data_IF_562847868408
#
_entry.id   IF_562847868408
#
_cell.length_a   1.000
_cell.length_b   1.000
_cell.length_c   1.000
_cell.angle_alpha   90.00
_cell.angle_beta   90.00
_cell.angle_gamma   90.00
#
_symmetry.space_group_name_H-M   'P 1'
#
loop_
_entity.id
_entity.type
_entity.pdbx_description
1 polymer ?
#
# COMPACT_ATOMS: atom_id res chain seq x y z
N UNK A 1 -1.17 -14.37 16.50
CA UNK A 1 -1.06 -15.77 15.90
C UNK A 1 0.44 -15.68 15.64
N UNK A 2 1.15 -17.13 14.93
CA UNK A 2 2.28 -17.27 15.03
C UNK A 2 2.56 -16.46 12.84
N UNK A 3 3.52 -16.23 12.66
CA UNK A 3 4.13 -15.73 11.80
C UNK A 3 4.22 -16.64 10.74
N UNK A 4 4.42 -16.32 9.18
CA UNK A 4 4.15 -18.13 8.73
C UNK A 4 5.37 -17.70 7.74
N UNK A 5 6.48 -18.70 7.82
CA UNK A 5 7.34 -18.89 6.93
C UNK A 5 7.28 -19.56 5.42
N UNK A 6 6.74 -18.81 4.57
CA UNK A 6 6.57 -19.24 3.53
C UNK A 6 8.08 -20.26 2.67
N UNK A 7 7.06 -20.88 2.23
CA UNK A 7 8.06 -22.16 1.00
C UNK A 7 8.85 -21.74 0.22
N UNK A 8 9.64 -21.89 -0.55
CA UNK A 8 9.77 -21.60 -1.83
C UNK A 8 8.86 -21.82 -2.96
N UNK A 9 7.41 -22.93 -3.30
CA UNK A 9 6.84 -22.83 -3.54
C UNK A 9 5.27 -21.60 -3.43
N UNK A 10 5.32 -21.63 -1.75
CA UNK A 10 4.43 -20.27 -1.98
C UNK A 10 5.12 -19.13 -1.99
N UNK A 11 6.36 -19.12 -2.14
CA UNK A 11 6.78 -17.51 -3.10
C UNK A 11 6.44 -17.49 -4.24
N UNK A 12 7.21 -18.59 -4.63
CA UNK A 12 6.50 -18.84 -6.40
C UNK A 12 5.05 -18.38 -6.78
N UNK A 13 4.03 -18.92 -6.02
CA UNK A 13 2.83 -18.40 -6.06
C UNK A 13 2.53 -17.38 -5.43
N UNK A 14 3.12 -16.44 -4.82
CA UNK A 14 2.81 -15.18 -3.96
C UNK A 14 3.60 -14.38 -5.48
N UNK A 15 4.58 -14.62 -6.12
CA UNK A 15 5.28 -13.72 -6.79
C UNK A 15 4.17 -13.37 -7.99
N UNK A 16 3.36 -14.99 -8.26
CA UNK A 16 2.27 -14.46 -9.62
C UNK A 16 1.00 -13.67 -8.62
N UNK A 17 0.46 -13.79 -7.75
CA UNK A 17 -0.74 -13.30 -6.95
C UNK A 17 -0.20 -11.62 -7.19
N UNK A 18 1.09 -11.17 -6.67
CA UNK A 18 1.87 -9.98 -6.74
C UNK A 18 1.81 -9.37 -8.35
N UNK A 19 2.29 -9.89 -8.78
CA UNK A 19 2.74 -9.64 -10.43
C UNK A 19 0.87 -8.89 -10.93
N UNK A 20 0.11 -10.00 -10.94
CA UNK A 20 -1.06 -10.32 -11.28
C UNK A 20 -2.06 -8.65 -10.65
N UNK A 21 -1.49 -8.30 -9.07
CA UNK A 21 -1.87 -7.30 -8.55
C UNK A 21 -1.39 -5.78 -8.98
N UNK A 22 0.40 -5.50 -9.63
CA UNK A 22 0.46 -4.43 -9.65
C UNK A 22 0.13 -4.60 -11.08
N UNK A 23 -0.27 -5.59 -12.35
CA UNK A 23 -0.66 -5.66 -13.06
C UNK A 23 -2.17 -4.51 -13.59
N UNK A 24 -2.90 -4.75 -12.72
CA UNK A 24 -4.00 -4.10 -12.68
C UNK A 24 -3.93 -2.30 -12.06
N UNK A 25 -3.22 -1.86 -11.75
CA UNK A 25 -2.64 -0.74 -11.74
C UNK A 25 -1.80 -0.29 -12.36
N UNK A 26 -1.07 -0.80 -13.23
CA UNK A 26 -0.59 -0.66 -14.68
C UNK A 26 -1.68 -0.67 -15.75
N UNK A 27 -2.65 -1.49 -15.78
CA UNK A 27 -3.62 -1.43 -16.76
C UNK A 27 -4.59 -0.23 -16.35
N UNK A 28 -5.02 0.34 -15.49
CA UNK A 28 -5.88 1.75 -14.71
C UNK A 28 -5.16 2.96 -14.70
N UNK A 29 -3.82 3.17 -14.63
CA UNK A 29 -2.81 4.04 -14.96
C UNK A 29 -3.49 5.03 -15.71
N UNK A 30 -3.40 4.85 -17.29
CA UNK A 30 -3.58 5.46 -18.89
C UNK A 30 -4.72 6.16 -18.48
N UNK A 31 -5.54 5.43 -17.56
CA UNK A 31 -7.29 6.08 -17.52
C UNK A 31 -7.25 6.97 -16.33
N UNK A 32 -6.69 7.15 -15.56
CA UNK A 32 -6.49 8.20 -13.91
C UNK A 32 -5.81 10.05 -14.72
N UNK A 33 -7.37 10.28 -15.15
CA UNK A 33 -7.14 11.43 -15.37
C UNK A 33 -7.70 12.88 -14.78
N UNK A 34 -7.71 13.66 -15.06
CA UNK A 34 -9.03 14.66 -14.68
C UNK A 34 -9.92 14.81 -15.49
N UNK A 35 -11.49 14.04 -14.50
CA UNK A 35 -12.88 13.84 -15.19
C UNK A 35 -12.97 12.30 -14.83
N UNK A 36 -12.25 11.30 -14.55
CA UNK A 36 -12.71 10.76 -14.58
C UNK A 36 -13.31 10.17 -13.10
N UNK A 37 -14.58 9.27 -12.33
CA UNK A 37 -14.66 8.69 -11.09
C UNK A 37 -14.05 7.66 -10.99
N UNK A 38 -13.83 7.61 -9.28
CA UNK A 38 -13.17 6.93 -8.62
C UNK A 38 -13.91 5.57 -8.91
N UNK A 39 -15.92 5.83 -9.13
CA UNK A 39 -16.02 4.48 -9.32
C UNK A 39 -15.83 3.56 -11.00
N UNK A 40 -15.26 5.02 -11.42
CA UNK A 40 -14.99 4.09 -13.05
C UNK A 40 -13.80 3.57 -12.77
N UNK A 41 -12.41 4.15 -12.10
CA UNK A 41 -11.11 3.56 -11.56
C UNK A 41 -11.70 2.72 -11.01
N UNK A 42 -12.64 2.09 -10.36
CA UNK A 42 -13.06 0.54 -9.83
C UNK A 42 -13.58 -0.57 -10.78
N UNK A 43 -14.38 0.57 -11.44
CA UNK A 43 -14.67 -0.42 -13.05
C UNK A 43 -13.87 -1.58 -13.43
N UNK A 44 -12.96 -0.58 -13.96
CA UNK A 44 -11.85 -0.91 -14.74
C UNK A 44 -11.21 -1.91 -14.07
N UNK A 45 -10.60 -1.88 -12.87
CA UNK A 45 -9.96 -2.74 -11.92
C UNK A 45 -10.50 -3.78 -11.61
N UNK A 46 -11.71 -3.83 -11.74
CA UNK A 46 -12.23 -5.55 -11.60
C UNK A 46 -12.91 -5.89 -13.06
N UNK A 47 -12.93 -5.15 -14.02
CA UNK A 47 -12.57 -5.94 -15.43
C UNK A 47 -11.27 -6.59 -15.85
N UNK A 48 -10.18 -6.02 -15.47
CA UNK A 48 -8.81 -6.04 -15.59
C UNK A 48 -8.42 -7.81 -14.60
N UNK A 49 -8.58 -7.75 -13.58
CA UNK A 49 -9.15 -8.96 -12.56
C UNK A 49 -10.16 -9.68 -13.30
N UNK A 50 -11.19 -9.81 -13.89
CA UNK A 50 -11.89 -10.62 -13.95
C UNK A 50 -11.29 -11.48 -15.57
N UNK A 51 -10.56 -9.94 -16.34
CA UNK A 51 -9.56 -10.66 -17.94
C UNK A 51 -8.17 -11.55 -17.26
N UNK A 52 -7.68 -11.55 -15.86
CA UNK A 52 -6.93 -12.23 -15.55
C UNK A 52 -6.94 -13.64 -14.43
N UNK A 53 -8.83 -13.83 -14.62
CA UNK A 53 -8.85 -14.49 -13.66
C UNK A 53 -8.89 -14.78 -12.27
N UNK A 54 -8.52 -13.68 -11.68
CA UNK A 54 -8.33 -13.04 -10.56
C UNK A 54 -9.37 -12.40 -9.57
N UNK A 55 -9.81 -12.35 -8.42
CA UNK A 55 -10.82 -11.75 -7.84
C UNK A 55 -10.09 -10.84 -6.99
N UNK A 56 -11.15 -9.75 -5.92
CA UNK A 56 -11.14 -8.66 -5.75
C UNK A 56 -10.88 -9.39 -4.03
N UNK A 57 -9.89 -8.79 -3.67
CA UNK A 57 -10.16 -8.99 -2.09
C UNK A 57 -10.83 -7.94 -1.14
N UNK A 58 -11.22 -7.01 -1.51
CA UNK A 58 -11.78 -5.72 -0.85
C UNK A 58 -12.83 -6.16 -1.04
N UNK A 59 -13.68 -6.46 -2.11
CA UNK A 59 -15.24 -6.70 -1.89
C UNK A 59 -15.81 -7.77 -1.15
N UNK A 60 -16.97 -7.02 -0.17
CA UNK A 60 -17.03 -7.76 0.88
C UNK A 60 -16.24 -8.17 1.84
N UNK A 61 -15.15 -7.85 1.80
CA UNK A 61 -14.35 -8.01 2.96
C UNK A 61 -14.67 -7.52 4.42
N UNK A 62 -15.10 -8.31 5.19
CA UNK A 62 -15.72 -7.74 6.61
C UNK A 62 -15.52 -8.37 7.46
N UNK A 63 -14.39 -7.42 8.11
CA UNK A 63 -13.79 -7.20 9.74
C UNK A 63 -14.69 -7.46 10.62
N UNK A 64 -15.05 -8.22 12.03
CA UNK A 64 -15.35 -8.25 12.64
C UNK A 64 -15.66 -6.91 13.53
N UNK A 65 -17.04 -6.19 13.37
CA UNK A 65 -17.59 -4.63 13.67
C UNK A 65 -17.51 -4.14 12.69
N UNK A 66 -17.43 -3.98 11.07
CA UNK A 66 -17.14 -3.11 9.95
C UNK A 66 -18.68 -3.63 9.17
N UNK A 67 -18.98 -3.15 8.47
CA UNK A 67 -19.74 -3.52 7.68
C UNK A 67 -19.19 -3.63 6.42
N UNK A 68 -19.80 -4.82 5.22
CA UNK A 68 -18.93 -4.95 4.44
C UNK A 68 -18.13 -4.08 3.39
N UNK A 69 -16.95 -4.20 2.96
CA UNK A 69 -16.47 -3.15 1.78
C UNK A 69 -17.38 -3.38 0.37
N UNK A 70 -18.05 -2.24 -0.07
CA UNK A 70 -18.50 -2.26 -0.95
C UNK A 70 -18.07 -2.44 -2.42
N UNK A 71 -16.51 -1.84 -2.81
CA UNK A 71 -15.91 -1.76 -3.94
C UNK A 71 -15.12 -2.75 -3.82
N UNK A 72 -14.13 -2.72 -5.37
CA UNK A 72 -13.11 -3.49 -6.08
C UNK A 72 -11.89 -3.27 -5.39
N UNK A 73 -11.75 -1.99 -4.86
CA UNK A 73 -10.62 -1.11 -5.03
C UNK A 73 -10.47 -0.72 -3.99
N UNK A 74 -9.62 0.34 -3.37
CA UNK A 74 -9.64 1.50 -2.50
C UNK A 74 -9.40 2.78 -3.07
N UNK A 75 -9.90 3.87 -2.78
CA UNK A 75 -9.56 5.20 -3.77
C UNK A 75 -9.85 6.01 -2.98
N UNK A 76 -8.13 6.61 -2.18
CA UNK A 76 -8.27 7.33 -1.40
C UNK A 76 -7.67 8.78 -1.82
N UNK A 77 -8.51 9.65 -2.02
CA UNK A 77 -8.47 11.18 -2.50
C UNK A 77 -7.97 12.22 -1.42
N UNK A 78 -6.96 12.61 -1.73
CA UNK A 78 -6.51 13.75 -0.98
C UNK A 78 -6.25 13.86 0.65
N UNK A 79 -7.73 14.35 1.38
CA UNK A 79 -7.19 14.01 2.82
C UNK A 79 -7.73 12.92 3.29
N UNK A 80 -7.89 11.95 2.38
CA UNK A 80 -8.58 10.49 2.86
C UNK A 80 -7.00 9.88 2.81
N UNK A 81 -6.70 9.12 3.95
CA UNK A 81 -5.80 8.47 4.54
C UNK A 81 -5.69 7.06 3.83
N UNK A 82 -6.44 6.24 4.31
CA UNK A 82 -6.74 5.15 3.36
C UNK A 82 -8.41 4.50 3.37
N UNK A 83 -8.69 2.97 2.54
CA UNK A 83 -9.80 2.56 2.45
C UNK A 83 -10.76 3.55 2.05
N UNK A 84 -10.32 4.76 0.89
CA UNK A 84 -11.50 5.52 0.25
C UNK A 84 -12.73 4.84 -0.02
N UNK A 85 -13.96 4.69 -0.17
CA UNK A 85 -15.14 4.06 -0.93
C UNK A 85 -15.08 4.38 -2.59
N UNK A 86 -15.32 3.85 -3.27
CA UNK A 86 -15.82 4.25 -4.98
C UNK A 86 -16.31 5.31 -4.92
N UNK A 87 -16.72 5.88 -5.47
CA UNK A 87 -17.83 6.98 -5.88
C UNK A 87 -18.00 7.83 -7.40
N UNK A 88 -19.47 8.52 -7.63
CA UNK A 88 -19.51 9.06 -8.78
C UNK A 88 -18.88 10.71 -8.73
N UNK A 89 -18.03 10.71 -7.89
CA UNK A 89 -17.33 12.45 -7.86
C UNK A 89 -16.21 12.08 -9.17
N UNK A 90 -15.94 13.34 -9.93
CA UNK A 90 -14.99 13.41 -10.35
C UNK A 90 -14.10 14.07 -9.90
N UNK A 91 -12.95 13.18 -10.24
CA UNK A 91 -11.45 13.53 -9.66
C UNK A 91 -11.38 15.03 -10.37
N UNK A 92 -10.66 15.87 -9.79
CA UNK A 92 -10.42 17.13 -10.39
C UNK A 92 -8.82 17.78 -10.17
N UNK A 93 -8.57 18.08 -12.03
CA UNK A 93 -6.69 18.52 -11.82
C UNK A 93 -6.62 19.23 -10.21
N UNK A 94 -5.44 18.80 -9.65
CA UNK A 94 -5.03 19.24 -8.80
C UNK A 94 -5.14 18.24 -7.49
N UNK A 95 -5.98 17.04 -7.84
CA UNK A 95 -6.41 16.09 -6.61
C UNK A 95 -5.14 15.44 -6.69
N UNK A 96 -5.07 14.72 -5.54
CA UNK A 96 -4.08 13.31 -5.33
C UNK A 96 -4.91 12.22 -4.99
N UNK A 97 -4.75 10.90 -5.64
CA UNK A 97 -5.27 9.97 -5.28
C UNK A 97 -4.42 8.67 -5.22
N UNK A 98 -4.77 8.18 -3.89
CA UNK A 98 -4.11 6.42 -4.10
C UNK A 98 -5.12 5.63 -4.45
N UNK A 99 -4.81 4.76 -5.22
CA UNK A 99 -5.62 3.66 -5.52
C UNK A 99 -4.97 2.18 -5.46
N UNK A 100 -5.57 1.38 -4.07
CA UNK A 100 -5.14 0.47 -3.21
C UNK A 100 -5.45 -1.05 -3.95
N UNK A 101 -5.21 -2.26 -4.26
CA UNK A 101 -5.45 -3.13 -4.91
C UNK A 101 -4.94 -4.08 -4.48
N UNK A 102 -5.94 -5.21 -4.17
CA UNK A 102 -5.33 -6.67 -3.68
C UNK A 102 -6.15 -7.73 -4.74
N UNK A 103 -5.42 -8.71 -5.14
CA UNK A 103 -6.10 -9.59 -5.86
C UNK A 103 -5.88 -10.82 -5.06
N UNK A 104 -7.26 -11.64 -5.42
CA UNK A 104 -7.10 -13.18 -5.08
C UNK A 104 -6.80 -14.31 -6.27
N UNK A 105 -5.52 -14.50 -6.50
CA UNK A 105 -5.73 -15.72 -7.62
C UNK A 105 -6.48 -17.14 -7.25
N UNK A 106 -6.36 -17.67 -8.14
CA UNK A 106 -7.89 -19.18 -8.10
C UNK A 106 -7.08 -20.32 -6.91
N UNK A 107 -5.71 -20.25 -6.65
CA UNK A 107 -5.55 -20.80 -6.00
C UNK A 107 -5.10 -20.06 -4.31
N UNK A 108 -6.16 -18.98 -4.03
CA UNK A 108 -6.40 -18.40 -2.56
C UNK A 108 -4.89 -17.58 -2.46
N UNK A 109 -3.97 -17.46 -3.13
CA UNK A 109 -2.80 -16.12 -2.76
C UNK A 109 -3.34 -14.85 -3.31
N UNK A 110 -3.17 -14.11 -2.12
CA UNK A 110 -3.13 -12.79 -2.45
C UNK A 110 -2.05 -11.91 -2.50
N UNK A 111 -1.99 -10.62 -3.35
CA UNK A 111 -1.24 -9.73 -4.14
C UNK A 111 -1.84 -8.20 -3.91
N UNK A 112 -1.08 -8.02 -2.93
CA UNK A 112 -1.36 -6.54 -2.60
C UNK A 112 -0.01 -5.08 -2.92
N UNK A 113 -0.59 -4.33 -3.54
CA UNK A 113 -0.03 -2.84 -3.77
C UNK A 113 -1.10 -2.15 -3.73
N UNK A 114 -0.25 -0.75 -3.52
CA UNK A 114 -0.83 0.91 -4.02
C UNK A 114 0.09 1.68 -4.55
N UNK A 115 -0.57 2.72 -5.33
CA UNK A 115 0.00 3.94 -5.46
C UNK A 115 -1.00 4.93 -6.14
N UNK A 116 0.04 6.04 -5.37
CA UNK A 116 -0.46 7.33 -5.60
C UNK A 116 -0.22 7.86 -7.18
N UNK A 117 -1.37 8.62 -7.59
CA UNK A 117 -1.55 9.08 -8.49
C UNK A 117 -1.76 10.84 -8.75
N UNK A 118 -1.33 11.28 -9.55
CA UNK A 118 -1.53 12.92 -9.84
C UNK A 118 -2.14 13.32 -10.71
N UNK A 119 -3.09 14.07 -10.29
CA UNK A 119 -4.55 14.52 -11.32
C UNK A 119 -4.05 15.67 -12.04
N UNK A 120 -3.59 15.95 -13.30
CA UNK A 120 -2.80 16.93 -13.98
C UNK A 120 -2.49 17.78 -13.26
N UNK A 121 -2.23 19.13 -13.25
CA UNK A 121 -1.44 19.66 -12.27
C UNK A 121 -1.27 20.15 -11.14
N UNK A 122 -0.86 19.47 -9.76
CA UNK A 122 -0.77 19.71 -8.76
C UNK A 122 -0.01 20.54 -7.95
N UNK A 123 0.14 20.46 -6.85
CA UNK A 123 0.16 21.94 -5.61
C UNK A 123 1.88 21.32 -5.79
N UNK A 124 2.72 21.81 -5.02
CA UNK A 124 3.98 21.37 -5.11
C UNK A 124 3.98 20.91 -3.75
N UNK A 125 3.30 21.08 -2.54
CA UNK A 125 2.83 20.26 -1.29
C UNK A 125 2.37 19.30 -1.66
N UNK A 126 1.44 19.03 -3.09
CA UNK A 126 1.19 17.40 -3.25
C UNK A 126 1.74 16.77 -3.82
N UNK A 127 2.56 17.07 -4.78
CA UNK A 127 3.83 16.58 -5.50
C UNK A 127 4.64 15.69 -4.82
N UNK A 128 5.57 16.91 -2.96
CA UNK A 128 6.37 16.53 -2.55
C UNK A 128 5.97 15.68 -1.60
N UNK A 129 4.44 15.64 -1.13
CA UNK A 129 4.48 14.82 -0.36
C UNK A 129 4.10 13.20 -0.73
N UNK A 130 3.48 13.28 -1.96
CA UNK A 130 3.49 11.92 -2.58
C UNK A 130 4.77 11.34 -3.19
N UNK A 131 6.04 12.26 -3.39
CA UNK A 131 7.30 11.66 -3.47
C UNK A 131 8.01 11.70 -2.36
N UNK A 132 8.10 11.76 -1.36
CA UNK A 132 8.40 11.65 0.05
C UNK A 132 7.99 10.36 0.49
N UNK A 133 6.53 10.30 0.45
CA UNK A 133 5.99 8.69 1.25
C UNK A 133 6.94 7.85 0.38
N UNK A 134 7.27 7.73 -1.39
CA UNK A 134 7.60 6.62 -1.72
C UNK A 134 9.43 6.54 -1.49
N UNK A 135 9.41 8.00 -1.09
CA UNK A 135 11.24 7.42 -0.73
C UNK A 135 10.80 7.22 0.87
N UNK A 136 10.05 7.16 1.61
CA UNK A 136 9.73 7.15 3.04
C UNK A 136 9.78 5.29 3.03
N UNK A 137 8.72 4.55 1.72
CA UNK A 137 8.64 3.19 1.57
C UNK A 137 9.51 2.28 1.53
N UNK A 138 10.64 3.03 0.35
CA UNK A 138 11.88 2.16 -0.01
C UNK A 138 12.68 2.60 0.95
N UNK A 139 13.10 3.36 2.02
CA UNK A 139 14.06 3.61 3.17
C UNK A 139 13.62 2.55 4.10
N UNK A 140 12.63 2.37 4.28
CA UNK A 140 11.52 1.29 5.15
C UNK A 140 11.82 -0.28 5.11
N UNK A 141 11.54 -0.49 2.98
CA UNK A 141 12.27 -1.91 2.45
C UNK A 141 13.92 -2.02 2.80
N UNK A 142 14.52 -0.78 2.31
CA UNK A 142 16.18 -1.33 2.68
C UNK A 142 16.32 -1.45 3.76
N UNK A 143 15.65 -1.89 4.73
CA UNK A 143 16.21 -1.98 6.26
C UNK A 143 15.67 -3.68 6.32
N UNK A 144 14.82 -4.18 5.25
CA UNK A 144 14.29 -5.87 5.37
C UNK A 144 15.33 -6.62 5.15
N UNK A 145 15.78 -7.12 5.89
CA UNK A 145 17.04 -8.46 6.01
C UNK A 145 17.26 -9.37 7.07
N UNK A 146 17.58 -10.70 6.67
CA UNK A 146 17.40 -11.64 7.76
C UNK A 146 18.01 -11.33 9.05
N UNK A 147 18.00 -11.16 10.29
CA UNK A 147 18.14 -10.57 11.65
C UNK A 147 17.80 -8.80 12.03
N UNK A 148 17.77 -8.32 11.06
CA UNK A 148 17.06 -6.64 11.42
C UNK A 148 15.63 -6.62 11.78
N UNK A 149 15.04 -6.22 12.67
CA UNK A 149 13.91 -5.86 12.91
C UNK A 149 12.67 -5.35 12.19
N UNK A 150 11.28 -5.71 12.74
CA UNK A 150 10.10 -4.93 12.51
C UNK A 150 10.24 -3.56 13.04
N UNK A 151 11.12 -3.06 13.87
CA UNK A 151 11.74 -1.52 14.13
C UNK A 151 12.40 -1.11 13.68
N UNK A 152 13.16 -1.84 13.00
CA UNK A 152 14.02 -0.93 12.27
C UNK A 152 13.54 -0.23 11.25
N UNK A 153 12.52 -0.90 10.30
CA UNK A 153 11.38 -0.19 8.88
C UNK A 153 10.92 0.97 9.62
N UNK A 154 10.17 0.57 10.45
CA UNK A 154 9.20 2.09 11.08
C UNK A 154 10.29 2.61 11.56
N UNK A 155 11.32 2.70 12.23
CA UNK A 155 12.38 4.05 12.80
C UNK A 155 12.91 4.55 11.20
N UNK A 156 12.76 3.89 10.52
CA UNK A 156 13.61 4.57 8.74
C UNK A 156 12.61 5.10 8.52
N UNK A 157 11.59 5.11 8.21
CA UNK A 157 10.09 5.54 8.04
C UNK A 157 10.24 7.29 8.21
N UNK A 158 9.72 6.49 9.94
CA UNK A 158 9.50 7.84 10.53
C UNK A 158 10.66 9.17 10.54
N UNK A 159 11.76 8.66 10.76
CA UNK A 159 12.66 9.90 11.01
C UNK A 159 13.11 10.04 9.68
N UNK A 160 12.74 9.55 8.42
CA UNK A 160 12.73 10.42 6.73
C UNK A 160 11.22 11.81 7.09
N UNK A 161 10.52 10.71 7.55
CA UNK A 161 9.08 11.37 7.22
C UNK A 161 8.96 12.87 8.35
N UNK A 162 9.39 12.66 9.77
CA UNK A 162 9.41 13.62 10.17
C UNK A 162 10.80 14.75 9.96
N UNK A 163 11.68 13.85 9.53
CA UNK A 163 12.90 15.16 9.29
C UNK A 163 12.28 16.02 7.77
N UNK A 164 10.96 15.67 7.40
CA UNK A 164 11.09 16.24 6.13
C UNK A 164 9.33 17.24 6.45
N UNK A 165 9.14 17.08 7.50
CA UNK A 165 8.04 17.93 8.32
C UNK A 165 6.44 17.23 8.07
N UNK A 166 6.93 16.06 7.80
CA UNK A 166 5.72 15.12 7.82
C UNK A 166 5.68 14.22 9.35
N UNK A 167 3.98 13.54 9.00
CA UNK A 167 3.76 13.14 10.46
C UNK A 167 2.91 11.78 9.78
N UNK A 168 3.56 10.35 10.48
CA UNK A 168 3.11 8.83 10.31
C UNK A 168 2.34 8.27 11.26
N UNK A 169 0.76 8.13 10.10
CA UNK A 169 -0.31 7.96 10.72
C UNK A 169 0.01 6.37 11.54
N UNK A 170 -0.71 5.94 12.75
CA UNK A 170 -0.17 5.28 13.92
C UNK A 170 -1.49 3.95 13.62
N UNK A 171 -2.17 4.11 13.49
CA UNK A 171 -3.58 3.32 13.82
C UNK A 171 -3.39 2.44 12.29
N UNK A 172 -3.18 2.37 11.21
CA UNK A 172 -2.94 1.67 10.23
C UNK A 172 -1.65 0.76 10.32
N UNK A 173 -0.84 -0.65 9.92
CA UNK A 173 0.09 -1.01 9.50
C UNK A 173 0.07 -1.97 8.92
N UNK A 174 1.53 -1.98 7.70
CA UNK A 174 1.22 -3.44 7.10
C UNK A 174 0.99 -4.64 7.52
N UNK A 175 0.76 -5.84 6.93
CA UNK A 175 0.77 -6.89 7.76
C UNK A 175 1.71 -8.17 6.59
N UNK A 176 1.55 -8.69 7.36
CA UNK A 176 1.52 -10.39 7.07
C UNK A 176 0.72 -10.68 5.74
N UNK A 177 1.46 -10.90 4.73
CA UNK A 177 -0.09 -11.88 3.56
C UNK A 177 0.33 -13.08 2.95
N UNK A 178 -0.30 -13.98 2.19
CA UNK A 178 -0.50 -15.41 1.78
C UNK A 178 -1.56 -16.07 1.47
N UNK A 179 -1.91 -16.84 1.76
CA UNK A 179 -3.27 -17.40 1.46
C UNK A 179 -4.37 -16.50 2.29
N UNK A 180 -4.35 -16.03 3.23
CA UNK A 180 -4.93 -14.99 4.37
C UNK A 180 -4.62 -13.55 3.59
N UNK A 181 -5.42 -12.74 3.66
CA UNK A 181 -5.02 -10.92 3.19
C UNK A 181 -4.35 -10.44 4.49
N UNK A 182 -4.80 -10.62 5.94
CA UNK A 182 -3.84 -10.02 6.92
C UNK A 182 -3.57 -11.41 7.43
N UNK A 183 -2.75 -11.44 7.43
CA UNK A 183 -1.65 -12.32 8.48
C UNK A 183 -1.13 -11.68 9.35
N UNK A 184 -0.33 -12.30 10.62
CA UNK A 184 1.21 -11.45 11.32
C UNK A 184 2.43 -11.64 10.27
N UNK A 185 3.08 -10.50 10.21
CA UNK A 185 3.07 -9.59 11.51
C UNK A 185 2.47 -8.20 10.93
N UNK A 186 2.61 -7.60 11.81
CA UNK A 186 1.62 -6.18 12.00
C UNK A 186 3.32 -4.75 11.99
N UNK A 187 3.09 -4.14 10.80
CA UNK A 187 4.70 -4.07 9.90
C UNK A 187 4.33 -2.22 10.45
N UNK A 188 4.52 -1.97 11.85
CA UNK A 188 4.22 -0.21 12.11
C UNK A 188 5.13 0.66 10.86
N UNK A 189 4.80 1.69 10.66
CA UNK A 189 5.68 2.67 9.87
C UNK A 189 6.40 3.37 11.38
N UNK A 190 6.13 3.37 12.51
CA UNK A 190 7.65 4.43 12.99
C UNK A 190 7.63 2.69 14.34
N UNK A 191 8.81 3.51 14.73
CA UNK A 191 9.26 2.23 15.98
C UNK A 191 10.69 2.89 16.29
N UNK A 192 11.41 1.64 16.43
CA UNK A 192 13.08 1.79 17.37
C UNK A 192 14.10 0.80 16.88
N UNK A 193 15.16 1.36 16.63
CA UNK A 193 16.06 0.58 15.66
C UNK A 193 16.20 -0.99 16.76
N UNK A 194 16.12 -1.80 16.44
CA UNK A 194 16.62 -3.44 17.28
C UNK A 194 15.38 -3.98 18.06
N UNK A 195 14.13 -2.92 17.95
CA UNK A 195 13.04 -3.68 18.59
C UNK A 195 12.11 -3.96 17.96
N UNK A 196 11.09 -4.89 18.16
CA UNK A 196 9.54 -6.16 17.57
C UNK A 196 11.05 -6.84 17.17
N UNK A 197 9.92 -7.63 16.48
CA UNK A 197 9.83 -9.33 15.13
C UNK A 197 11.24 -9.28 15.02
N UNK A 198 12.29 -10.10 15.31
CA UNK A 198 13.12 -10.16 14.11
C UNK A 198 12.67 -11.06 12.60
N UNK A 199 13.29 -10.63 11.54
CA UNK A 199 13.28 -11.26 10.13
C UNK A 199 13.81 -12.15 9.96
N UNK A 200 13.37 -12.86 9.34
CA UNK A 200 13.76 -14.35 8.68
C UNK A 200 13.39 -14.74 7.67
N UNK A 201 14.03 -15.46 6.70
CA UNK A 201 14.24 -15.60 5.09
C UNK A 201 12.62 -15.99 5.58
N UNK A 202 12.03 -15.99 4.29
CA UNK A 202 11.12 -16.58 3.91
C UNK A 202 9.33 -15.61 4.02
N UNK A 203 9.76 -14.73 5.41
CA UNK A 203 8.49 -14.08 6.14
C UNK A 203 8.15 -13.22 4.62
N UNK A 204 6.95 -12.69 4.11
CA UNK A 204 5.95 -11.92 3.19
C UNK A 204 4.99 -11.02 4.05
N UNK A 205 5.24 -9.84 3.46
CA UNK A 205 4.43 -8.95 4.31
C UNK A 205 4.56 -7.06 3.47
N UNK A 206 3.54 -6.75 3.72
CA UNK A 206 3.55 -4.98 3.21
C UNK A 206 4.11 -4.05 3.30
N UNK A 207 4.88 -3.19 2.49
CA UNK A 207 5.16 -2.22 3.63
C UNK A 207 4.33 -0.73 3.13
N UNK A 208 3.40 -0.35 3.58
CA UNK A 208 2.62 0.61 3.18
C UNK A 208 2.65 1.95 3.73
N UNK A 209 3.41 2.50 3.98
CA UNK A 209 3.30 3.61 4.84
C UNK A 209 2.37 5.26 4.82
N UNK A 210 0.97 5.48 5.51
CA UNK A 210 0.59 6.32 5.14
C UNK A 210 0.95 7.64 6.23
N UNK A 211 1.70 8.81 5.26
CA UNK A 211 2.25 10.12 5.56
C UNK A 211 1.42 11.02 5.30
N UNK A 212 1.05 12.11 6.12
CA UNK A 212 -0.05 13.00 6.53
C UNK A 212 1.12 14.72 6.24
N UNK A 213 1.02 15.33 5.22
CA UNK A 213 0.97 16.83 5.72
C UNK A 213 1.04 17.55 6.94
N UNK A 214 -0.18 17.16 7.37
CA UNK A 214 -0.34 17.67 8.83
C UNK A 214 0.13 16.92 10.04
N UNK A 215 -1.25 16.84 10.82
CA UNK A 215 -1.24 15.97 11.91
C UNK A 215 -1.23 14.58 12.19
N UNK A 216 -1.01 13.60 12.76
CA UNK A 216 -0.98 12.45 12.96
C UNK A 216 -2.77 12.06 12.79
N UNK A 217 -3.33 12.59 13.68
CA UNK A 217 -4.58 12.08 13.82
C UNK A 217 -5.47 12.09 12.95
N UNK A 218 -6.44 10.72 13.00
CA UNK A 218 -6.99 10.57 11.49
C UNK A 218 -8.53 10.62 12.56
N UNK A 219 -9.56 10.14 11.55
CA UNK A 219 -10.57 9.71 12.43
C UNK A 219 -11.75 9.43 11.20
N UNK A 220 -12.70 8.57 11.33
CA UNK A 220 -13.48 7.69 10.43
C UNK A 220 -14.18 8.99 9.44
N UNK A 221 -14.25 8.96 8.28
CA UNK A 221 -15.31 9.83 7.17
C UNK A 221 -16.87 9.28 7.71
N UNK A 222 -18.12 9.71 8.73
CA UNK A 222 -19.17 10.05 8.56
C UNK A 222 -19.24 8.66 9.23
N UNK A 223 -20.10 7.98 8.73
CA UNK A 223 -20.69 6.75 9.33
C UNK A 223 -20.58 5.92 7.75
N UNK A 224 -19.67 5.40 7.39
CA UNK A 224 -19.79 4.38 6.04
C UNK A 224 -18.81 3.68 6.46
N UNK A 225 -18.49 3.52 7.48
CA UNK A 225 -17.48 2.41 8.16
C UNK A 225 -16.28 1.84 8.05
N UNK A 226 -15.23 2.85 6.72
CA UNK A 226 -14.82 2.54 6.14
C UNK A 226 -13.58 3.95 5.95
N UNK A 227 -14.16 5.09 5.37
CA UNK A 227 -13.36 5.72 4.76
C UNK A 227 -12.40 6.35 6.17
N UNK A 228 -11.01 6.69 6.20
CA UNK A 228 -10.34 6.98 6.98
C UNK A 228 -9.51 8.64 6.34
N UNK A 229 -9.92 9.75 7.26
CA UNK A 229 -9.71 10.58 7.07
C UNK A 229 -8.73 11.71 7.84
N UNK A 230 -7.49 12.49 7.67
CA UNK A 230 -6.91 13.33 8.25
C UNK A 230 -7.87 14.27 8.99
N UNK A 231 -7.18 14.52 10.66
CA UNK A 231 -8.64 15.39 11.65
C UNK A 231 -8.43 16.22 10.93
N UNK A 232 -7.38 17.10 10.59
CA UNK A 232 -7.21 18.30 10.01
C UNK A 232 -7.39 18.36 9.21
N UNK A 233 -7.82 17.81 8.10
CA UNK A 233 -7.94 17.75 6.34
C UNK A 233 -6.83 18.17 5.61
N UNK A 234 -5.53 17.91 6.45
CA UNK A 234 -4.27 17.98 5.45
C UNK A 234 -4.29 16.69 4.16
N UNK A 235 -3.90 16.87 3.90
CA UNK A 235 -3.69 16.05 2.65
C UNK A 235 -2.68 14.51 3.50
N UNK A 236 -3.06 13.47 2.64
CA UNK A 236 -2.56 12.42 3.14
C UNK A 236 -2.07 11.68 1.71
N UNK A 237 -0.70 10.81 1.97
CA UNK A 237 -0.42 9.87 0.72
C UNK A 237 0.02 8.50 1.15
N UNK A 238 0.05 7.55 0.50
CA UNK A 238 0.41 6.45 0.71
C UNK A 238 0.76 5.80 -0.94
N UNK A 239 2.14 4.91 -0.34
CA UNK A 239 2.45 3.61 -1.31
C UNK A 239 2.60 2.10 -0.91
N UNK A 240 2.39 1.12 -1.17
CA UNK A 240 2.39 0.08 -0.93
C UNK A 240 3.79 -1.30 -1.61
N UNK A 241 4.09 -1.87 -1.33
CA UNK A 241 5.07 -3.06 -1.56
C UNK A 241 4.24 -4.43 -0.90
N UNK A 242 3.92 -5.61 -1.56
CA UNK A 242 4.39 -6.43 -0.80
C UNK A 242 5.35 -6.71 -1.61
N UNK A 243 6.44 -7.75 -0.09
CA UNK A 243 7.63 -8.00 -0.86
C UNK A 243 7.60 -9.67 0.34
N UNK A 244 9.23 -9.72 -0.01
CA UNK A 244 9.62 -11.42 0.83
C UNK A 244 11.08 -11.14 1.38
N UNK A 245 10.91 -11.44 2.39
CA UNK A 245 12.47 -11.81 3.06
C UNK A 245 13.31 -12.76 2.63
N UNK A 246 14.59 -12.23 1.86
CA UNK A 246 15.33 -13.31 1.00
C UNK A 246 16.60 -13.81 1.83
N UNK A 247 17.48 -14.40 1.48
CA UNK A 247 19.04 -14.82 2.34
C UNK A 247 19.65 -13.93 3.19
N UNK A 248 19.77 -12.25 2.25
CA UNK A 248 20.47 -11.62 2.04
C UNK A 248 19.74 -10.52 1.97
N UNK A 249 18.06 -9.98 2.07
CA UNK A 249 17.90 -9.31 2.05
C UNK A 249 16.74 -9.41 1.67
N UNK A 250 15.88 -8.63 0.77
CA UNK A 250 14.46 -8.56 0.26
C UNK A 250 14.46 -8.79 -1.39
N UNK A 251 12.86 -9.08 -1.73
CA UNK A 251 12.61 -9.05 -2.98
C UNK A 251 11.49 -8.39 -2.92
N UNK A 252 11.00 -7.23 -3.84
CA UNK A 252 9.96 -6.51 -3.84
C UNK A 252 9.11 -7.20 -5.07
N UNK A 253 7.86 -7.99 -4.74
CA UNK A 253 7.10 -9.19 -6.08
C UNK A 253 6.31 -7.94 -6.58
N UNK A 254 5.84 -7.12 -6.34
CA UNK A 254 4.78 -5.90 -6.60
C UNK A 254 5.04 -5.00 -7.74
N UNK A 255 6.34 -4.99 -7.82
CA UNK A 255 7.19 -3.95 -9.19
C UNK A 255 6.74 -4.91 -10.69
N UNK A 256 6.05 -3.99 -11.42
CA UNK A 256 5.66 -3.96 -12.76
C UNK A 256 6.70 -3.28 -13.67
N UNK A 257 6.46 -3.44 -14.87
CA UNK A 257 6.68 -1.84 -16.21
C UNK A 257 6.02 -0.46 -16.07
N UNK A 258 5.21 -0.77 -15.62
CA UNK A 258 4.72 0.46 -15.52
C UNK A 258 4.95 1.25 -13.84
N UNK A 259 5.75 0.40 -13.06
CA UNK A 259 6.10 1.25 -11.77
C UNK A 259 6.59 2.27 -11.92
N UNK A 260 6.71 3.50 -10.74
CA UNK A 260 7.57 4.84 -10.83
C UNK A 260 8.81 4.22 -11.27
N UNK A 261 9.81 5.33 -11.49
CA UNK A 261 11.26 5.61 -11.84
C UNK A 261 11.78 4.86 -9.68
N UNK A 262 12.69 4.12 -9.67
CA UNK A 262 12.90 3.82 -8.37
C UNK A 262 13.53 5.52 -7.53
N UNK A 263 13.79 5.31 -6.46
CA UNK A 263 14.37 6.84 -5.91
C UNK A 263 16.03 6.14 -5.95
N UNK A 264 16.23 7.50 -6.81
CA UNK A 264 18.11 7.20 -6.71
C UNK A 264 19.37 6.74 -5.79
N UNK A 265 18.72 6.50 -4.72
CA UNK A 265 19.10 5.89 -3.58
C UNK A 265 19.19 4.46 -3.28
N UNK A 266 18.42 3.69 -4.55
CA UNK A 266 17.77 2.18 -4.15
C UNK A 266 18.56 1.43 -6.12
N UNK A 267 19.26 0.82 -5.10
CA UNK A 267 20.31 -0.03 -5.69
C UNK A 267 20.09 -1.41 -6.08
N UNK A 268 18.89 -1.73 -5.64
CA UNK A 268 18.72 -3.29 -5.83
C UNK A 268 17.12 -3.30 -5.50
N UNK A 269 16.15 -3.96 -5.87
CA UNK A 269 15.14 -4.37 -5.99
C UNK A 269 14.67 -6.00 -5.29
N UNK A 270 15.80 -6.61 -5.39
CA UNK A 270 16.27 -8.17 -4.90
C UNK A 270 17.45 -8.34 -4.81
N UNK A 271 17.87 -8.60 -3.39
CA UNK A 271 18.95 -9.14 -3.00
C UNK A 271 18.88 -10.05 -2.36
#
# INVERSE_FOLDING_TARGET
MSITIKSAEDIAAMRVACRLASEVLDYITPHIKPGITTAEIDRLGAECMAQQGTVSATIGYQPPGYPPYPGHLCTSVNHVVCHGIPNDKPLKKGDIVNVDVTVITKDGWYGDNSRMFLIGECSIAAKRLSALTFDAMWLGIQQVRPGATLGDIGNAIQTFAEGHGLSVVREFCGHGIGQKFHEEPQILHYGRPGTGTVLEEGMVFTVEPMLNLGRREIKELGKDGWTIVTKDHSLSAQWEHTLVVTKTGYEVMTLSAGSPALPPFVTATSC
#
